data_IF_970454280920
#
_entry.id   IF_970454280920
#
_cell.length_a   1.000
_cell.length_b   1.000
_cell.length_c   1.000
_cell.angle_alpha   90.00
_cell.angle_beta   90.00
_cell.angle_gamma   90.00
#
_symmetry.space_group_name_H-M   'P 1'
#
loop_
_entity.id
_entity.type
_entity.pdbx_description
1 polymer ?
#
# COMPACT_ATOMS: atom_id res chain seq x y z
N UNK A 1 2.35 -20.31 11.06
CA UNK A 1 4.01 -19.40 10.57
C UNK A 1 3.08 -18.94 9.49
N UNK A 2 3.15 -17.55 9.38
CA UNK A 2 2.36 -17.15 8.25
C UNK A 2 3.41 -16.73 7.19
N UNK A 3 2.84 -17.23 5.84
CA UNK A 3 3.38 -17.23 4.79
C UNK A 3 3.46 -15.79 4.04
N UNK A 4 4.72 -15.46 3.86
CA UNK A 4 5.15 -14.44 3.25
C UNK A 4 4.36 -14.49 1.79
N UNK A 5 3.67 -13.44 1.54
CA UNK A 5 3.21 -13.60 -0.01
C UNK A 5 4.04 -12.12 -0.64
N UNK A 6 3.74 -12.20 -2.05
CA UNK A 6 4.30 -10.94 -3.04
C UNK A 6 3.69 -9.66 -2.57
N UNK A 7 2.42 -9.46 -2.73
CA UNK A 7 1.34 -8.54 -2.60
C UNK A 7 0.95 -8.69 -1.05
N UNK A 8 0.76 -9.42 -0.29
CA UNK A 8 0.15 -9.47 0.70
C UNK A 8 1.33 -9.62 2.06
N UNK A 9 1.81 -9.00 3.12
CA UNK A 9 2.46 -8.91 3.95
C UNK A 9 4.32 -9.22 3.49
N UNK A 10 4.56 -8.52 2.59
CA UNK A 10 6.00 -8.88 1.77
C UNK A 10 7.16 -9.24 2.42
N UNK A 11 7.81 -8.87 3.63
CA UNK A 11 8.20 -9.24 4.63
C UNK A 11 9.30 -8.18 4.37
N UNK A 12 10.76 -8.32 4.61
CA UNK A 12 11.70 -7.43 5.00
C UNK A 12 12.61 -7.17 3.82
N UNK A 13 12.91 -8.05 2.97
CA UNK A 13 13.65 -8.39 2.37
C UNK A 13 14.30 -7.09 1.36
N UNK A 14 13.30 -6.34 0.81
CA UNK A 14 13.15 -5.66 -0.13
C UNK A 14 14.07 -4.00 0.57
N UNK A 15 13.79 -4.01 1.91
CA UNK A 15 14.14 -2.86 2.83
C UNK A 15 15.77 -3.16 3.24
N UNK A 16 15.77 -4.50 3.09
CA UNK A 16 17.41 -4.94 4.13
C UNK A 16 18.15 -4.75 2.79
N UNK A 17 17.80 -4.87 1.59
CA UNK A 17 18.55 -4.37 0.49
C UNK A 17 19.03 -3.11 0.03
N UNK A 18 17.81 -2.45 0.81
CA UNK A 18 18.25 -0.84 0.75
C UNK A 18 19.07 -0.49 1.85
N UNK A 19 18.71 -1.18 3.13
CA UNK A 19 19.80 -0.76 3.76
C UNK A 19 21.07 -1.62 3.51
N UNK A 20 21.46 -1.96 3.07
CA UNK A 20 22.60 -2.54 2.94
C UNK A 20 23.16 -1.95 1.45
N UNK A 21 23.08 -0.96 0.98
CA UNK A 21 23.42 0.22 -0.21
C UNK A 21 24.73 0.74 0.53
N UNK A 22 25.40 0.82 0.11
CA UNK A 22 27.04 1.58 0.28
C UNK A 22 26.33 3.32 0.22
N UNK A 23 25.26 3.63 0.13
CA UNK A 23 25.03 4.84 0.84
C UNK A 23 23.52 4.69 0.98
N UNK A 24 23.14 4.75 2.19
CA UNK A 24 22.02 4.56 2.42
C UNK A 24 21.67 5.98 3.53
N UNK A 25 20.28 6.55 3.51
CA UNK A 25 19.95 7.69 4.11
C UNK A 25 18.81 7.47 4.73
N UNK A 26 18.70 7.47 6.22
CA UNK A 26 17.55 6.87 7.35
C UNK A 26 16.38 8.05 7.12
N UNK A 27 15.60 7.76 6.58
CA UNK A 27 14.20 8.31 5.94
C UNK A 27 12.94 7.78 6.93
N UNK A 28 13.62 6.77 8.35
CA UNK A 28 12.22 6.66 9.15
C UNK A 28 11.52 7.30 9.80
N UNK A 29 11.72 8.73 10.69
CA UNK A 29 11.18 9.89 10.61
C UNK A 29 9.92 9.84 9.78
N UNK A 30 10.10 9.20 8.47
CA UNK A 30 8.33 9.17 7.59
C UNK A 30 7.22 8.01 8.68
N UNK A 31 7.76 7.30 9.32
CA UNK A 31 6.81 6.60 10.09
C UNK A 31 6.53 6.95 11.10
N UNK A 32 6.85 7.40 11.96
CA UNK A 32 6.83 8.55 12.93
C UNK A 32 5.53 9.40 12.22
N UNK A 33 5.77 10.35 11.17
CA UNK A 33 4.68 10.86 10.10
C UNK A 33 3.00 9.88 10.16
N UNK A 34 3.38 8.77 9.58
CA UNK A 34 2.52 8.02 9.28
C UNK A 34 1.81 7.62 9.85
N UNK A 35 2.25 7.03 11.21
CA UNK A 35 1.66 6.55 12.69
C UNK A 35 0.42 7.47 13.36
N UNK A 36 0.93 8.98 13.15
CA UNK A 36 0.25 9.62 13.98
C UNK A 36 -0.78 9.83 12.72
N UNK A 37 -1.03 9.32 11.43
CA UNK A 37 -2.22 9.48 10.69
C UNK A 37 -2.97 8.46 10.59
N UNK A 38 -2.47 6.98 11.75
CA UNK A 38 -3.09 6.06 11.57
C UNK A 38 -4.66 5.92 12.37
N UNK A 39 -5.91 5.75 11.97
CA UNK A 39 -7.24 5.84 12.69
C UNK A 39 -7.01 6.87 12.90
N UNK A 40 -7.02 8.11 11.71
CA UNK A 40 -8.00 9.41 12.07
C UNK A 40 -7.80 9.76 10.32
N UNK A 41 -8.61 10.71 10.34
CA UNK A 41 -9.58 10.89 9.00
C UNK A 41 -8.01 11.64 8.02
N UNK A 42 -7.16 11.53 8.19
CA UNK A 42 -5.84 11.69 7.24
C UNK A 42 -5.22 10.73 7.18
N UNK A 43 -5.49 9.22 7.39
CA UNK A 43 -5.03 8.58 6.93
C UNK A 43 -4.93 7.90 5.45
N UNK A 44 -5.27 8.91 4.80
CA UNK A 44 -5.13 8.67 3.00
C UNK A 44 -3.56 9.74 2.32
N UNK A 45 -2.47 8.99 2.36
CA UNK A 45 -1.49 10.07 1.94
C UNK A 45 -1.00 9.42 0.98
N UNK A 46 -0.89 10.57 -0.14
CA UNK A 46 -0.01 10.46 -1.50
C UNK A 46 0.78 11.47 -1.23
N UNK A 47 1.83 10.85 -1.36
CA UNK A 47 3.46 11.39 -2.08
C UNK A 47 3.59 11.72 -3.31
N UNK A 48 3.85 13.15 -4.20
CA UNK A 48 4.22 13.76 -5.14
C UNK A 48 5.71 13.88 -5.15
N UNK A 49 6.75 12.64 -5.53
CA UNK A 49 8.07 12.81 -5.98
C UNK A 49 8.43 12.69 -7.02
N UNK A 50 9.60 13.25 -8.01
CA UNK A 50 10.25 13.04 -9.16
C UNK A 50 10.97 11.58 -9.14
N UNK A 51 11.17 11.47 -10.32
CA UNK A 51 11.74 9.88 -10.42
C UNK A 51 13.00 10.12 -9.61
N UNK A 52 13.56 8.70 -8.91
CA UNK A 52 14.88 8.47 -8.29
C UNK A 52 14.89 9.60 -6.54
N UNK A 53 13.61 10.05 -6.22
CA UNK A 53 13.78 10.50 -4.60
C UNK A 53 13.57 9.07 -3.56
N UNK A 54 13.75 7.90 -3.93
CA UNK A 54 13.89 6.93 -2.93
C UNK A 54 11.72 6.13 -2.39
N UNK A 55 10.92 7.03 -3.37
CA UNK A 55 9.87 6.52 -3.37
C UNK A 55 9.15 5.00 -2.72
N UNK A 56 9.89 4.25 -4.07
CA UNK A 56 9.65 3.51 -3.82
C UNK A 56 10.81 2.56 -2.41
N UNK A 57 11.30 2.62 -2.09
CA UNK A 57 12.64 2.75 -1.03
C UNK A 57 11.45 2.68 0.61
N UNK A 58 10.83 4.13 0.43
CA UNK A 58 10.01 4.41 1.54
C UNK A 58 8.45 3.42 1.73
N UNK A 59 8.41 3.18 0.44
CA UNK A 59 6.68 2.18 0.74
C UNK A 59 7.35 0.63 0.93
N UNK A 60 8.76 0.50 0.80
CA UNK A 60 9.32 -1.04 1.58
C UNK A 60 9.98 -0.86 2.91
N UNK A 61 10.32 0.41 3.09
CA UNK A 61 10.61 0.77 4.36
C UNK A 61 9.12 0.36 5.36
N UNK A 62 8.38 1.27 5.04
CA UNK A 62 6.65 1.01 5.44
C UNK A 62 6.13 -0.22 5.92
N UNK A 63 6.73 -1.04 4.27
CA UNK A 63 6.07 -2.54 4.25
C UNK A 63 6.83 -3.16 5.62
N UNK A 64 7.93 -2.93 5.37
CA UNK A 64 8.85 -3.88 6.49
C UNK A 64 8.48 -3.76 8.34
N UNK A 65 7.99 -2.32 8.43
CA UNK A 65 7.36 -1.91 9.61
C UNK A 65 6.02 -2.09 9.66
N UNK A 66 5.57 -1.82 9.24
CA UNK A 66 3.72 -2.37 9.56
C UNK A 66 3.49 -4.01 9.72
N UNK A 67 4.37 -4.31 8.77
CA UNK A 67 4.06 -5.97 8.59
C UNK A 67 4.15 -6.93 9.40
N UNK A 68 2.95 -7.27 10.09
CA UNK A 68 2.59 -8.19 11.01
C UNK A 68 3.49 -10.03 10.90
N UNK A 69 4.05 -9.79 9.54
CA UNK A 69 4.63 -11.66 9.28
C UNK A 69 6.00 -12.09 9.41
N UNK A 70 6.83 -10.68 9.87
CA UNK A 70 8.32 -10.82 10.07
C UNK A 70 8.43 -10.02 11.55
N UNK A 71 9.43 -10.41 12.40
CA UNK A 71 9.52 -9.33 13.51
C UNK A 71 10.67 -8.93 12.52
N UNK A 72 10.72 -6.97 12.92
CA UNK A 72 11.21 -6.38 12.22
C UNK A 72 12.13 -5.36 13.20
N UNK A 73 11.93 -5.58 14.27
CA UNK A 73 12.22 -5.28 15.42
C UNK A 73 13.83 -4.24 15.63
N UNK A 74 14.87 -5.63 15.06
CA UNK A 74 16.29 -6.01 14.85
C UNK A 74 16.79 -4.63 13.95
N UNK A 75 15.99 -4.69 12.70
CA UNK A 75 16.22 -3.56 11.95
C UNK A 75 15.99 -2.25 12.35
N UNK A 76 14.91 -1.73 12.80
CA UNK A 76 14.00 -0.98 13.18
C UNK A 76 14.53 0.16 14.08
N UNK A 77 15.13 -0.92 15.34
CA UNK A 77 15.77 -0.47 16.50
C UNK A 77 16.99 0.62 16.15
N UNK A 78 17.68 0.02 15.10
CA UNK A 78 18.82 0.71 14.82
C UNK A 78 18.73 2.09 13.93
N UNK A 79 17.22 2.42 13.83
CA UNK A 79 17.25 3.50 12.89
C UNK A 79 16.37 4.78 13.73
N UNK A 80 15.75 6.13 13.00
CA UNK A 80 15.71 6.88 13.83
C UNK A 80 14.21 7.24 14.89
N UNK A 81 13.62 6.35 14.16
CA UNK A 81 12.45 5.75 14.41
C UNK A 81 12.23 5.44 15.70
N UNK A 82 13.36 4.60 16.09
CA UNK A 82 13.18 3.64 17.53
C UNK A 82 12.95 5.03 18.75
N UNK A 83 13.85 6.53 18.64
CA UNK A 83 13.53 7.50 19.95
C UNK A 83 12.28 8.11 19.34
N UNK A 84 11.08 7.52 18.87
CA UNK A 84 9.39 8.05 18.90
C UNK A 84 8.91 7.27 19.71
N UNK A 85 8.07 7.85 20.59
CA UNK A 85 7.11 7.59 21.15
C UNK A 85 6.06 6.48 20.43
N UNK A 86 5.19 6.51 19.24
CA UNK A 86 4.71 5.76 18.62
C UNK A 86 5.11 4.41 17.85
N UNK A 87 6.67 4.46 18.20
CA UNK A 87 7.69 3.18 17.85
C UNK A 87 6.95 2.01 17.75
N UNK A 88 7.16 1.59 18.99
CA UNK A 88 6.77 0.32 19.61
C UNK A 88 4.86 -0.14 19.29
N UNK A 89 4.03 0.81 19.33
CA UNK A 89 2.71 0.99 18.80
C UNK A 89 2.03 0.17 17.46
N UNK A 90 3.02 0.50 16.57
CA UNK A 90 2.64 0.17 15.61
C UNK A 90 3.69 -1.28 14.59
N UNK A 91 4.74 -0.79 15.46
CA UNK A 91 5.87 -2.28 14.34
C UNK A 91 4.72 -3.42 14.69
N UNK A 92 4.80 -3.75 13.41
CA UNK A 92 4.68 -5.11 12.84
C UNK A 92 3.16 -5.38 13.47
N UNK A 93 1.90 -4.75 13.34
CA UNK A 93 0.50 -4.98 13.95
C UNK A 93 -0.24 -5.22 13.07
N UNK A 94 -0.21 -4.60 11.15
CA UNK A 94 -0.70 -4.61 10.36
C UNK A 94 -0.55 -6.10 9.43
N UNK A 95 -1.91 -6.54 8.86
CA UNK A 95 -1.12 -6.86 7.53
C UNK A 95 -1.22 -5.36 6.29
N UNK A 96 0.14 -5.44 5.36
CA UNK A 96 0.02 -4.84 4.76
C UNK A 96 0.33 -5.33 3.26
N UNK A 97 -0.33 -4.63 2.36
CA UNK A 97 -0.64 -4.97 1.00
C UNK A 97 0.25 -4.09 0.60
N UNK A 98 1.10 -4.18 -0.67
CA UNK A 98 1.72 -3.96 -1.11
C UNK A 98 1.64 -3.64 -2.71
N UNK A 99 1.63 -2.51 -3.56
CA UNK A 99 1.23 -2.78 -4.91
C UNK A 99 2.12 -2.35 -5.68
N UNK A 100 2.30 -2.55 -7.03
CA UNK A 100 3.12 -1.32 -7.99
C UNK A 100 2.16 -1.43 -8.89
N UNK A 101 1.49 -0.34 -9.56
CA UNK A 101 1.05 0.05 -10.27
C UNK A 101 1.04 -0.34 -11.58
N UNK A 102 2.68 -0.14 -11.76
CA UNK A 102 3.02 0.05 -13.43
C UNK A 102 3.45 -1.40 -13.29
N UNK A 103 3.57 -2.43 -12.74
CA UNK A 103 3.95 -3.91 -12.93
C UNK A 103 2.76 -4.62 -13.53
N UNK A 104 1.40 -4.08 -13.09
CA UNK A 104 0.21 -4.78 -13.66
C UNK A 104 -0.01 -3.85 -14.92
N UNK A 105 0.37 -2.43 -15.23
CA UNK A 105 -0.21 -2.07 -16.18
C UNK A 105 0.79 -2.43 -17.29
N UNK A 106 2.16 -2.78 -17.23
CA UNK A 106 3.04 -2.97 -18.18
C UNK A 106 2.67 -4.61 -19.44
N UNK A 107 1.73 -5.69 -17.99
CA UNK A 107 1.29 -6.77 -18.78
C UNK A 107 0.44 -6.85 -19.54
N UNK A 108 -0.47 -6.02 -19.16
CA UNK A 108 -1.96 -5.88 -19.23
C UNK A 108 -2.28 -5.27 -20.98
N UNK A 109 -3.48 -5.23 -21.57
CA UNK A 109 -3.78 -4.97 -22.53
C UNK A 109 -4.66 -4.12 -22.25
N UNK A 110 -5.45 -4.12 -21.29
CA UNK A 110 -6.42 -2.69 -21.39
C UNK A 110 -6.73 -2.80 -19.39
N UNK A 111 -7.14 -1.64 -19.15
CA UNK A 111 -7.00 -1.09 -18.01
C UNK A 111 -8.15 -2.13 -16.88
N UNK A 112 -9.20 -2.61 -17.58
CA UNK A 112 -10.36 -3.45 -17.25
C UNK A 112 -9.52 -5.18 -16.95
N UNK A 113 -8.50 -5.02 -17.64
CA UNK A 113 -7.65 -6.65 -17.46
C UNK A 113 -6.53 -6.07 -16.28
N UNK A 114 -6.26 -5.35 -16.67
CA UNK A 114 -5.15 -4.93 -15.32
C UNK A 114 -5.92 -4.85 -14.03
N UNK A 115 -7.24 -4.57 -13.80
CA UNK A 115 -7.44 -4.20 -12.40
C UNK A 115 -8.14 -5.81 -12.32
N UNK A 116 -8.47 -6.91 -13.18
CA UNK A 116 -9.50 -7.81 -12.48
C UNK A 116 -7.46 -8.87 -12.45
N UNK A 117 -6.76 -8.42 -12.99
CA UNK A 117 -5.16 -9.51 -12.65
C UNK A 117 -5.04 -8.71 -11.11
N UNK A 118 -5.06 -7.78 -10.89
CA UNK A 118 -4.66 -6.80 -10.06
C UNK A 118 -5.42 -7.63 -8.50
N UNK A 119 -6.50 -7.68 -8.68
CA UNK A 119 -7.52 -8.06 -8.01
C UNK A 119 -7.32 -9.76 -7.87
N UNK A 120 -7.22 -10.76 -8.43
CA UNK A 120 -7.04 -12.11 -8.85
C UNK A 120 -5.60 -12.31 -8.03
N UNK A 121 -4.51 -11.53 -8.32
CA UNK A 121 -3.43 -11.85 -7.66
C UNK A 121 -3.34 -11.51 -6.10
N UNK A 122 -3.92 -10.21 -5.60
CA UNK A 122 -4.24 -9.75 -4.36
C UNK A 122 -5.22 -10.93 -3.44
N UNK A 123 -6.65 -11.22 -4.18
CA UNK A 123 -7.10 -12.12 -3.33
C UNK A 123 -7.17 -13.80 -3.29
N UNK A 124 -6.09 -14.15 -4.35
CA UNK A 124 -5.56 -15.39 -3.75
C UNK A 124 -4.64 -15.50 -2.80
N UNK A 125 -4.08 -14.26 -2.42
CA UNK A 125 -3.00 -14.29 -1.42
C UNK A 125 -3.94 -13.78 0.22
N UNK A 126 -4.88 -12.95 -0.23
CA UNK A 126 -5.70 -13.01 1.47
C UNK A 126 -6.78 -14.71 1.48
N UNK A 127 -7.03 -15.18 0.91
CA UNK A 127 -7.47 -16.05 0.45
C UNK A 127 -6.38 -17.48 1.60
N UNK A 128 -5.02 -17.12 0.95
CA UNK A 128 -4.44 -18.45 1.46
C UNK A 128 -4.22 -18.23 3.21
N UNK A 129 -3.99 -16.61 3.27
CA UNK A 129 -3.84 -16.15 4.65
C UNK A 129 -5.13 -16.42 5.49
N UNK A 130 -6.16 -16.74 4.57
CA UNK A 130 -7.35 -16.09 5.52
C UNK A 130 -8.48 -17.07 4.95
N UNK A 131 -8.46 -18.58 4.85
CA UNK A 131 -8.85 -19.60 3.96
C UNK A 131 -10.37 -19.82 4.59
N UNK A 132 -10.88 -19.23 5.90
CA UNK A 132 -12.03 -19.39 6.68
C UNK A 132 -12.66 -18.04 6.13
N UNK A 133 -12.44 -17.13 5.98
CA UNK A 133 -12.88 -15.86 5.86
C UNK A 133 -13.42 -15.54 4.49
N UNK A 134 -12.01 -15.87 3.40
CA UNK A 134 -12.34 -15.11 2.38
C UNK A 134 -13.80 -16.35 1.29
N UNK A 135 -14.63 -15.69 1.10
CA UNK A 135 -15.67 -16.24 0.39
C UNK A 135 -15.62 -15.73 -1.12
N UNK A 136 -15.53 -14.62 -1.44
CA UNK A 136 -15.59 -13.55 -2.73
C UNK A 136 -14.35 -12.89 -3.61
N UNK A 137 -14.11 -13.52 -4.82
CA UNK A 137 -13.33 -13.02 -5.36
C UNK A 137 -13.30 -11.09 -5.71
N UNK A 138 -13.46 -10.77 -5.03
CA UNK A 138 -13.27 -9.52 -5.22
C UNK A 138 -12.24 -9.01 -3.44
N UNK A 139 -11.90 -7.69 -3.97
CA UNK A 139 -10.49 -7.49 -2.99
C UNK A 139 -11.65 -6.41 -1.94
N UNK A 140 -12.49 -5.90 -2.39
CA UNK A 140 -13.02 -4.97 -1.27
C UNK A 140 -13.96 -5.84 -0.13
N UNK A 141 -14.70 -7.33 -0.91
CA UNK A 141 -15.35 -7.95 0.04
C UNK A 141 -14.56 -8.74 1.10
N UNK A 142 -13.52 -9.23 0.23
CA UNK A 142 -12.27 -10.11 0.99
C UNK A 142 -11.85 -9.37 2.49
N UNK A 143 -11.61 -8.03 1.60
CA UNK A 143 -10.92 -8.09 3.00
C UNK A 143 -11.62 -6.85 4.12
N UNK A 144 -13.08 -6.63 3.67
CA UNK A 144 -13.98 -6.73 4.63
C UNK A 144 -14.46 -7.50 5.38
N UNK A 145 -14.55 -8.92 5.22
CA UNK A 145 -14.49 -10.04 5.53
C UNK A 145 -13.93 -10.37 6.37
N UNK A 146 -12.77 -9.96 5.92
CA UNK A 146 -11.34 -10.71 7.06
C UNK A 146 -11.13 -9.57 8.48
N UNK A 147 -11.66 -8.32 7.73
CA UNK A 147 -12.15 -7.37 9.15
C UNK A 147 -13.65 -7.27 9.90
N UNK A 148 -13.88 -8.22 9.55
CA UNK A 148 -15.25 -8.39 10.33
C UNK A 148 -15.29 -9.38 10.89
N UNK A 149 -14.50 -10.47 11.08
CA UNK A 149 -14.47 -11.27 11.43
C UNK A 149 -13.17 -11.44 12.87
N UNK A 150 -11.62 -10.39 12.18
CA UNK A 150 -10.90 -10.73 12.88
C UNK A 150 -10.49 -9.37 13.65
N UNK A 151 -11.12 -7.85 13.08
CA UNK A 151 -10.94 -7.08 13.58
C UNK A 151 -9.27 -6.41 12.87
N UNK A 152 -8.97 -6.69 12.77
CA UNK A 152 -7.74 -6.44 11.59
C UNK A 152 -7.98 -5.60 10.26
N UNK A 153 -7.22 -4.53 10.60
CA UNK A 153 -7.19 -3.32 9.53
C UNK A 153 -5.69 -3.97 8.88
N UNK A 154 -5.40 -2.72 7.58
CA UNK A 154 -4.55 -3.09 6.53
C UNK A 154 -3.99 -1.57 6.43
N UNK A 155 -2.69 -1.65 6.44
CA UNK A 155 -1.99 -0.64 5.97
C UNK A 155 -1.25 -0.89 4.09
N UNK A 156 -2.24 0.13 2.96
CA UNK A 156 -2.62 -0.41 1.94
C UNK A 156 -1.17 0.62 1.33
N UNK A 157 -0.60 0.20 0.63
CA UNK A 157 0.82 0.88 -0.02
C UNK A 157 0.96 0.40 -1.79
N UNK A 158 0.73 1.75 -2.38
CA UNK A 158 0.83 1.68 -3.52
C UNK A 158 1.64 2.65 -4.06
N UNK A 159 2.42 2.08 -4.97
CA UNK A 159 3.15 2.82 -6.16
C UNK A 159 2.91 3.18 -7.38
N UNK A 160 3.89 3.97 -8.13
CA UNK A 160 3.33 4.12 -9.23
C UNK A 160 1.68 4.93 -9.37
N UNK A 161 0.88 5.13 -8.44
CA UNK A 161 -0.39 5.68 -8.53
C UNK A 161 -0.79 5.77 -9.76
N UNK A 162 -0.08 6.62 -10.36
CA UNK A 162 -0.47 7.58 -11.72
C UNK A 162 -0.06 7.44 -12.57
N UNK A 163 0.17 6.38 -12.95
CA UNK A 163 0.74 5.33 -13.78
C UNK A 163 -0.25 5.34 -15.27
N UNK A 164 -1.37 5.30 -14.68
CA UNK A 164 -2.78 5.40 -16.00
C UNK A 164 -2.56 6.52 -16.19
N UNK A 165 -2.54 7.88 -15.90
CA UNK A 165 -2.30 9.44 -16.22
C UNK A 165 -1.57 9.52 -16.81
N UNK A 166 -0.16 8.57 -17.16
CA UNK A 166 1.40 8.76 -18.07
C UNK A 166 0.77 8.05 -19.35
N UNK A 167 0.64 6.93 -19.37
CA UNK A 167 0.06 6.01 -20.10
C UNK A 167 -0.95 6.01 -21.01
N UNK A 168 -2.01 6.36 -20.27
CA UNK A 168 -3.67 6.69 -20.78
C UNK A 168 -3.98 8.13 -21.05
N UNK A 169 -3.33 9.25 -21.43
CA UNK A 169 -3.52 10.92 -21.08
C UNK A 169 -4.81 11.39 -22.02
N UNK A 170 -4.97 10.23 -22.77
CA UNK A 170 -6.56 11.16 -23.70
C UNK A 170 -7.44 9.92 -23.35
N UNK A 171 -7.16 8.90 -22.73
CA UNK A 171 -8.70 8.12 -22.32
C UNK A 171 -9.28 8.20 -20.87
N UNK A 172 -10.01 8.80 -20.83
CA UNK A 172 -10.96 9.69 -19.62
C UNK A 172 -11.76 8.32 -19.48
N UNK A 173 -11.86 7.17 -20.24
CA UNK A 173 -12.87 6.50 -19.73
C UNK A 173 -11.70 5.38 -18.99
N UNK A 174 -10.69 5.50 -19.21
CA UNK A 174 -9.75 4.06 -18.57
C UNK A 174 -9.28 4.74 -17.13
N UNK A 175 -9.18 6.13 -17.11
CA UNK A 175 -8.90 6.66 -15.82
C UNK A 175 -9.86 6.95 -14.96
N UNK A 176 -11.03 6.81 -15.30
CA UNK A 176 -12.42 6.95 -14.71
C UNK A 176 -12.62 5.91 -14.14
N UNK A 177 -12.14 4.29 -14.98
CA UNK A 177 -12.29 3.47 -14.28
C UNK A 177 -11.26 3.10 -12.77
N UNK A 178 -10.34 3.60 -13.30
CA UNK A 178 -9.46 3.32 -12.02
C UNK A 178 -9.50 3.94 -10.85
N UNK A 179 -9.49 5.72 -11.45
CA UNK A 179 -10.00 6.38 -9.82
C UNK A 179 -11.22 5.68 -9.45
N UNK A 180 -12.50 5.10 -10.36
CA UNK A 180 -13.53 4.25 -9.38
C UNK A 180 -13.07 3.17 -8.36
N UNK A 181 -12.23 1.97 -9.34
CA UNK A 181 -12.07 1.01 -8.47
C UNK A 181 -10.89 1.77 -7.41
N UNK A 182 -9.98 2.54 -7.12
CA UNK A 182 -9.37 3.03 -5.94
C UNK A 182 -9.99 3.39 -5.03
N UNK A 183 -11.65 4.23 -5.61
CA UNK A 183 -12.17 4.68 -4.59
C UNK A 183 -13.03 3.43 -3.65
N UNK A 184 -13.45 2.81 -4.68
CA UNK A 184 -14.27 1.48 -3.84
C UNK A 184 -13.40 0.67 -3.00
N UNK A 185 -12.29 0.77 -3.32
CA UNK A 185 -11.26 -0.15 -2.28
C UNK A 185 -10.77 0.70 -1.11
N UNK A 186 -10.55 2.10 -1.31
CA UNK A 186 -10.14 2.60 -0.40
C UNK A 186 -10.99 3.49 0.41
N UNK A 187 -11.95 4.20 -0.26
CA UNK A 187 -12.86 5.26 0.68
C UNK A 187 -13.66 4.43 1.37
N UNK A 188 -13.88 5.08 2.81
CA UNK A 188 -14.95 5.23 3.72
C UNK A 188 -14.92 3.39 3.84
N UNK A 189 -13.46 3.06 4.34
CA UNK A 189 -13.63 1.49 4.47
C UNK A 189 -13.16 1.32 6.04
N UNK A 190 -13.70 0.69 6.81
CA UNK A 190 -13.18 0.33 7.97
C UNK A 190 -11.92 -0.53 8.22
N UNK A 191 -11.57 -1.32 7.24
CA UNK A 191 -10.25 -2.17 7.21
C UNK A 191 -9.25 -1.51 6.77
N UNK A 192 -9.41 0.05 6.75
CA UNK A 192 -8.17 0.40 5.98
C UNK A 192 -7.55 1.28 7.40
N UNK A 193 -6.31 1.25 8.21
CA UNK A 193 -5.68 2.09 8.85
C UNK A 193 -4.86 3.00 8.43
N UNK A 194 -4.37 2.67 7.30
CA UNK A 194 -3.09 3.65 5.91
C UNK A 194 -3.66 2.95 4.79
N UNK A 195 -3.83 4.08 3.83
CA UNK A 195 -3.67 4.22 2.52
C UNK A 195 -2.12 5.44 1.97
N UNK A 196 -0.70 4.49 1.55
CA UNK A 196 -0.10 5.27 1.04
C UNK A 196 0.34 5.44 -0.31
N UNK A 197 -0.03 6.15 -1.17
CA UNK A 197 0.44 6.28 -2.61
C UNK A 197 1.11 7.10 -2.39
N UNK A 198 1.87 6.78 -3.74
CA UNK A 198 3.03 7.50 -4.15
C UNK A 198 3.22 7.36 -6.03
N UNK A 199 3.65 8.79 -6.74
CA UNK A 199 3.89 8.96 -7.77
C UNK A 199 4.48 10.19 -8.24
N UNK A 200 4.33 10.27 -9.38
CA UNK A 200 5.24 11.29 -9.80
C UNK A 200 4.23 12.54 -9.59
N UNK A 201 2.88 12.55 -10.28
CA UNK A 201 1.80 13.47 -10.45
C UNK A 201 1.06 14.14 -9.17
N UNK A 202 0.78 15.26 -8.80
CA UNK A 202 0.11 15.87 -7.90
C UNK A 202 -1.65 15.13 -8.07
N UNK A 203 -2.40 14.95 -7.28
CA UNK A 203 -3.42 14.50 -6.98
C UNK A 203 -4.51 15.42 -8.22
N UNK A 204 -4.50 16.82 -7.51
CA UNK A 204 -5.27 18.37 -7.99
C UNK A 204 -5.07 18.00 -9.54
N UNK A 205 -4.08 17.25 -10.36
CA UNK A 205 -4.06 17.82 -11.84
C UNK A 205 -5.25 16.67 -12.61
N UNK A 206 -5.34 15.64 -12.17
CA UNK A 206 -6.01 14.05 -12.81
C UNK A 206 -7.46 14.04 -11.61
N UNK A 207 -7.99 14.63 -11.05
CA UNK A 207 -9.50 13.99 -10.58
C UNK A 207 -10.10 15.39 -10.67
N UNK A 208 -11.63 15.41 -11.47
CA UNK A 208 -12.19 15.51 -11.48
C UNK A 208 -12.77 15.81 -9.97
N UNK A 209 -12.97 17.12 -9.45
CA UNK A 209 -12.87 17.45 -7.85
C UNK A 209 -13.45 16.51 -6.97
N UNK A 210 -14.03 15.68 -7.55
CA UNK A 210 -14.63 14.22 -6.35
C UNK A 210 -14.35 12.80 -6.63
N UNK A 211 -13.28 13.01 -7.28
CA UNK A 211 -12.87 11.43 -7.59
C UNK A 211 -11.86 11.11 -6.59
N UNK A 212 -11.60 11.24 -6.20
CA UNK A 212 -9.86 11.36 -4.83
C UNK A 212 -10.09 12.03 -3.70
N UNK A 213 -11.16 13.01 -3.15
CA UNK A 213 -11.52 13.64 -2.23
C UNK A 213 -11.97 12.61 -0.87
N UNK A 214 -10.39 11.82 -0.48
CA UNK A 214 -10.45 10.89 0.23
C UNK A 214 -10.13 11.77 1.84
#
# INVERSE_FOLDING_TARGET
MWKLGVYLNPGTRAFEISLNSKIYVDKSGLIEKTNALIGTQQQFVCVSRPRRFGKSMAAEMLASYYGRSVDSSEIFDKLNISSAESYREHLNKYDVIRINMQDFLSISGSIVEMLEMLQMRVVRELKKAYPDYVAFDNIVFAMQDIFDETGRCFVILIDEWDCIFREYKNDLEAQKKYLDFIRSWLKDKSYVALAYMTGILPIKKYGTHSALNM
#
